data_IF_884713452627
#
_entry.id   IF_884713452627
#
_cell.length_a   1.000
_cell.length_b   1.000
_cell.length_c   1.000
_cell.angle_alpha   90.00
_cell.angle_beta   90.00
_cell.angle_gamma   90.00
#
_symmetry.space_group_name_H-M   'P 1'
#
loop_
_entity.id
_entity.type
_entity.pdbx_description
1 polymer ?
#
# COMPACT_ATOMS: atom_id res chain seq x y z
N UNK A 1 16.42 -14.88 14.50
CA UNK A 1 15.52 -14.44 14.72
C UNK A 1 15.38 -13.09 14.18
N UNK A 2 14.65 -12.92 13.48
CA UNK A 2 15.12 -10.90 12.76
C UNK A 2 14.81 -9.98 13.75
N UNK A 3 15.30 -9.36 14.29
CA UNK A 3 15.04 -8.11 15.17
C UNK A 3 13.99 -7.43 14.88
N UNK A 4 12.79 -6.55 15.30
CA UNK A 4 12.01 -5.40 15.34
C UNK A 4 12.81 -4.64 14.86
N UNK A 5 13.87 -4.15 15.13
CA UNK A 5 14.86 -3.38 14.50
C UNK A 5 15.22 -3.14 13.20
N UNK A 6 15.38 -4.17 12.64
CA UNK A 6 15.94 -4.89 11.27
C UNK A 6 14.36 -4.37 10.24
N UNK A 7 12.92 -4.52 11.19
CA UNK A 7 11.52 -4.08 10.13
C UNK A 7 11.67 -2.58 10.28
N UNK A 8 11.87 -2.09 11.47
CA UNK A 8 11.90 -0.61 11.32
C UNK A 8 12.70 0.11 10.40
N UNK A 9 14.62 -0.16 10.29
CA UNK A 9 15.69 0.02 9.59
C UNK A 9 15.11 -0.36 7.83
N UNK A 10 14.57 -1.18 7.37
CA UNK A 10 14.06 -1.46 6.26
C UNK A 10 12.51 -0.67 5.70
N UNK A 11 11.91 -0.43 6.92
CA UNK A 11 10.66 0.95 6.03
C UNK A 11 11.36 2.35 6.11
N UNK A 12 12.30 2.44 7.10
CA UNK A 12 13.01 3.81 7.00
C UNK A 12 14.11 3.60 5.46
N UNK A 13 14.75 2.84 5.69
CA UNK A 13 15.49 2.92 4.05
C UNK A 13 14.61 2.98 3.11
N UNK A 14 13.24 2.04 2.92
CA UNK A 14 12.43 2.37 1.80
C UNK A 14 11.89 3.51 1.94
N UNK A 15 11.86 4.40 3.40
CA UNK A 15 11.15 6.01 2.97
C UNK A 15 12.32 6.69 2.17
N UNK A 16 13.54 6.51 2.78
CA UNK A 16 14.42 7.38 2.37
C UNK A 16 14.79 7.56 1.08
N UNK A 17 14.38 6.16 0.68
CA UNK A 17 14.92 6.39 -1.03
C UNK A 17 13.74 7.00 -1.65
N UNK A 18 12.33 6.80 -1.25
CA UNK A 18 10.92 6.85 -1.93
C UNK A 18 11.30 8.66 -1.88
N UNK A 19 11.90 9.02 -0.60
CA UNK A 19 11.59 10.51 -0.42
C UNK A 19 12.79 11.21 -1.77
N UNK A 20 13.84 10.51 -1.68
CA UNK A 20 15.26 11.12 -2.80
C UNK A 20 15.12 10.71 -3.72
N UNK A 21 14.20 9.68 -4.39
CA UNK A 21 13.05 9.57 -5.53
C UNK A 21 12.22 10.40 -5.95
N UNK A 22 11.61 10.67 -4.75
CA UNK A 22 10.14 11.87 -5.40
C UNK A 22 9.28 10.99 -5.57
N UNK A 23 8.61 9.91 -4.89
CA UNK A 23 8.06 8.74 -5.28
C UNK A 23 6.86 9.72 -4.55
N UNK A 24 5.71 9.71 -5.42
CA UNK A 24 4.23 10.11 -5.12
C UNK A 24 3.31 8.71 -5.52
N UNK A 25 2.29 8.94 -4.67
CA UNK A 25 1.32 7.64 -5.02
C UNK A 25 0.84 7.31 -6.00
N UNK A 26 1.03 6.66 -6.18
CA UNK A 26 0.32 5.78 -7.80
C UNK A 26 -1.45 6.08 -8.14
N UNK A 27 -1.64 6.52 -9.03
CA UNK A 27 -2.94 6.62 -9.32
C UNK A 27 -3.50 5.84 -9.67
N UNK A 28 -5.01 5.18 -8.99
CA UNK A 28 -5.22 4.01 -9.49
C UNK A 28 -6.19 4.41 -10.41
N UNK A 29 -6.06 3.15 -11.34
CA UNK A 29 -7.19 2.70 -13.01
C UNK A 29 -7.72 1.63 -12.45
N UNK A 30 -8.27 1.21 -13.37
CA UNK A 30 -9.24 -0.42 -12.64
C UNK A 30 -8.17 -1.60 -13.01
N UNK A 31 -7.24 -0.92 -13.88
CA UNK A 31 -6.18 -1.99 -14.30
C UNK A 31 -4.91 -2.57 -13.24
N UNK A 32 -4.89 -1.31 -12.57
CA UNK A 32 -3.78 -1.36 -11.51
C UNK A 32 -4.17 -2.26 -10.34
N UNK A 33 -5.58 -2.28 -10.18
CA UNK A 33 -6.77 -2.99 -9.28
C UNK A 33 -5.70 -4.78 -9.40
N UNK A 34 -5.19 -5.15 -10.06
CA UNK A 34 -5.38 -6.61 -10.59
C UNK A 34 -3.33 -6.65 -10.45
N UNK A 35 -3.08 -7.77 -9.31
CA UNK A 35 -1.50 -8.71 -9.75
C UNK A 35 -1.09 -8.37 -10.86
N UNK A 36 0.13 -7.93 -11.16
CA UNK A 36 1.22 -7.98 -9.98
C UNK A 36 1.11 -6.03 -9.59
N UNK A 37 0.55 -5.97 -8.28
CA UNK A 37 0.67 -4.54 -7.79
C UNK A 37 2.28 -3.76 -7.91
N UNK A 38 1.96 -2.80 -8.55
CA UNK A 38 2.84 -1.72 -8.57
C UNK A 38 3.35 -0.15 -7.33
N UNK A 39 2.55 -0.34 -6.60
CA UNK A 39 2.40 0.45 -5.56
C UNK A 39 3.80 0.68 -5.28
N UNK A 40 4.43 2.47 -5.10
CA UNK A 40 5.52 3.16 -4.81
C UNK A 40 5.04 2.84 -3.17
N UNK A 41 6.52 2.63 -2.93
CA UNK A 41 6.54 2.50 -0.72
C UNK A 41 7.15 4.02 -0.86
N UNK A 42 6.49 4.52 -0.30
CA UNK A 42 6.73 6.11 0.37
C UNK A 42 6.73 5.98 1.83
N UNK A 43 6.64 5.01 2.52
CA UNK A 43 7.16 4.51 3.89
C UNK A 43 6.16 5.92 4.49
N UNK A 44 6.56 6.19 5.74
CA UNK A 44 6.30 7.65 6.78
C UNK A 44 6.24 9.20 6.12
N UNK A 45 6.37 8.80 4.68
CA UNK A 45 6.23 10.18 4.28
C UNK A 45 4.91 10.52 3.64
N UNK A 46 4.28 12.06 3.88
CA UNK A 46 2.99 12.23 4.23
C UNK A 46 2.99 12.96 2.74
N UNK A 47 2.10 12.71 1.69
CA UNK A 47 2.96 13.58 -0.05
C UNK A 47 1.61 14.30 0.18
N UNK A 48 2.33 15.75 -0.11
CA UNK A 48 1.40 17.08 0.30
C UNK A 48 0.21 17.10 -0.69
N UNK A 49 -0.50 17.57 -0.50
CA UNK A 49 -2.09 18.13 -1.34
C UNK A 49 -3.13 16.58 -1.74
N UNK A 50 -2.49 15.52 -1.04
CA UNK A 50 -2.84 14.21 -0.72
C UNK A 50 -3.97 14.05 0.22
N UNK A 51 -5.33 13.40 0.14
CA UNK A 51 -6.05 13.29 1.57
C UNK A 51 -6.14 11.74 1.65
N UNK A 52 -6.03 11.33 2.67
CA UNK A 52 -6.02 10.00 3.15
C UNK A 52 -7.38 9.52 3.26
N UNK A 53 -7.43 8.71 2.63
CA UNK A 53 -9.01 7.94 2.43
C UNK A 53 -9.21 6.90 3.05
N UNK A 54 -8.21 5.85 3.12
CA UNK A 54 -8.23 4.50 3.61
C UNK A 54 -6.87 3.81 3.53
N UNK A 55 -6.54 2.88 5.22
CA UNK A 55 -5.36 2.06 4.91
C UNK A 55 -5.80 1.20 5.04
N UNK A 56 -5.07 -0.14 3.91
CA UNK A 56 -5.58 -1.01 3.24
C UNK A 56 -4.25 -2.17 4.12
N UNK A 57 -4.82 -3.11 4.72
CA UNK A 57 -3.53 -4.23 5.40
C UNK A 57 -3.97 -5.29 4.54
N UNK A 58 -2.63 -5.59 3.80
CA UNK A 58 -2.75 -7.01 2.83
C UNK A 58 -1.28 -7.80 3.24
N UNK A 59 -1.69 -8.81 3.26
CA UNK A 59 -0.89 -10.06 3.23
C UNK A 59 -0.26 -10.18 1.90
N UNK A 60 1.27 -9.62 2.03
CA UNK A 60 2.08 -10.40 0.67
C UNK A 60 2.71 -11.75 0.83
N UNK A 61 2.42 -12.34 1.67
CA UNK A 61 2.74 -14.10 2.07
C UNK A 61 2.15 -14.84 1.28
N UNK A 62 1.26 -14.72 0.79
CA UNK A 62 0.31 -15.42 -0.56
C UNK A 62 -0.23 -16.55 0.74
N UNK A 63 -0.08 -16.66 1.98
CA UNK A 63 -0.57 -17.89 2.62
C UNK A 63 -2.01 -16.91 3.79
N UNK A 64 -2.21 -16.15 3.64
CA UNK A 64 -3.30 -15.34 4.36
C UNK A 64 -4.51 -15.75 3.84
N UNK A 65 -5.38 -16.60 5.26
CA UNK A 65 -7.03 -17.20 4.87
C UNK A 65 -8.03 -15.71 4.93
N UNK A 66 -9.13 -15.91 3.94
CA UNK A 66 -10.05 -15.03 3.32
C UNK A 66 -10.62 -14.97 4.97
N UNK A 67 -11.30 -13.87 5.72
CA UNK A 67 -11.37 -13.21 6.94
C UNK A 67 -10.64 -13.09 8.17
N UNK A 68 -9.10 -13.18 7.84
CA UNK A 68 -8.30 -12.58 8.66
C UNK A 68 -8.10 -10.81 8.93
N UNK A 69 -7.73 -10.67 9.53
CA UNK A 69 -7.28 -8.60 9.54
C UNK A 69 -6.51 -8.52 8.64
N UNK A 70 -5.67 -8.99 7.72
CA UNK A 70 -4.96 -8.71 6.63
C UNK A 70 -5.72 -9.64 5.23
N UNK A 71 -6.30 -8.68 4.59
CA UNK A 71 -6.71 -8.99 3.24
C UNK A 71 -5.60 -10.01 2.63
N UNK A 72 -6.12 -10.89 1.89
CA UNK A 72 -5.20 -11.44 0.78
C UNK A 72 -5.37 -10.34 -0.23
N UNK A 73 -4.31 -11.15 -1.53
CA UNK A 73 -4.18 -10.30 -2.76
C UNK A 73 -5.53 -10.51 -3.19
N UNK A 74 -6.41 -11.30 -3.40
CA UNK A 74 -7.65 -10.83 -4.14
C UNK A 74 -8.72 -10.18 -3.36
N UNK A 75 -8.61 -10.17 -1.82
CA UNK A 75 -9.78 -9.30 -1.15
C UNK A 75 -8.75 -7.59 -1.76
N UNK A 76 -7.67 -7.71 -1.65
CA UNK A 76 -7.38 -6.45 -1.73
C UNK A 76 -7.46 -5.57 -3.26
N UNK A 77 -7.48 -6.44 -4.20
CA UNK A 77 -7.88 -6.36 -5.51
C UNK A 77 -9.07 -5.80 -5.67
N UNK A 78 -10.29 -6.43 -5.14
CA UNK A 78 -11.92 -6.57 -5.23
C UNK A 78 -12.05 -5.68 -4.59
N UNK A 79 -11.40 -4.72 -2.97
CA UNK A 79 -11.54 -3.56 -2.55
C UNK A 79 -11.09 -2.88 -3.32
N UNK A 80 -10.18 -2.87 -3.63
CA UNK A 80 -9.35 -1.52 -4.34
C UNK A 80 -10.19 -0.98 -5.69
N UNK A 81 -10.36 -1.87 -6.58
CA UNK A 81 -11.25 -1.69 -7.90
C UNK A 81 -13.15 -1.59 -7.44
N UNK A 82 -13.40 -1.76 -6.35
CA UNK A 82 -14.84 -1.27 -5.77
C UNK A 82 -14.72 0.32 -5.54
N UNK A 83 -13.91 0.20 -4.48
CA UNK A 83 -13.04 1.69 -3.91
C UNK A 83 -12.82 3.01 -5.77
N UNK A 84 -12.34 2.10 -6.57
CA UNK A 84 -11.74 3.37 -7.71
C UNK A 84 -13.40 3.43 -8.56
N UNK A 85 -13.95 2.17 -8.66
CA UNK A 85 -15.32 2.60 -9.23
C UNK A 85 -16.50 3.63 -8.28
N UNK A 86 -16.72 3.16 -6.89
CA UNK A 86 -17.61 4.11 -6.61
C UNK A 86 -16.95 5.76 -6.25
N UNK A 87 -15.72 5.27 -6.18
CA UNK A 87 -15.13 7.06 -6.59
C UNK A 87 -14.98 8.24 -7.37
N UNK A 88 -15.21 9.15 -7.53
CA UNK A 88 -16.00 10.27 -8.75
C UNK A 88 -14.53 10.62 -8.96
N UNK A 89 -13.53 10.87 -8.25
CA UNK A 89 -12.37 10.99 -8.10
C UNK A 89 -10.99 10.07 -8.57
N UNK A 90 -10.44 10.41 -9.28
CA UNK A 90 -8.93 9.84 -8.94
C UNK A 90 -8.16 9.47 -7.85
N UNK A 91 -8.08 8.13 -7.27
CA UNK A 91 -7.68 7.68 -6.24
C UNK A 91 -6.10 7.40 -6.57
N UNK A 92 -5.54 7.43 -5.22
CA UNK A 92 -3.85 7.17 -5.57
C UNK A 92 -3.92 5.97 -4.35
N UNK A 93 -2.64 5.28 -4.89
CA UNK A 93 -2.01 4.30 -3.93
C UNK A 93 -0.57 4.21 -3.40
N UNK A 94 -0.30 4.33 -2.32
CA UNK A 94 0.97 4.08 -2.09
C UNK A 94 1.41 2.94 -0.47
N UNK A 95 2.53 2.32 -0.89
CA UNK A 95 2.78 1.25 0.27
C UNK A 95 3.34 2.61 1.48
N UNK A 96 2.65 2.76 2.80
CA UNK A 96 3.13 3.58 3.67
C UNK A 96 3.78 2.58 5.11
N UNK A 97 4.02 1.23 5.03
CA UNK A 97 4.51 0.54 5.84
C UNK A 97 4.66 -0.70 5.12
N UNK A 98 5.76 -1.34 5.30
CA UNK A 98 6.32 -2.50 5.11
C UNK A 98 6.42 -3.32 5.54
N UNK A 99 5.88 -4.88 5.89
CA UNK A 99 6.23 -5.96 7.20
C UNK A 99 6.96 -6.81 6.49
N UNK A 100 7.75 -7.58 7.30
CA UNK A 100 8.18 -9.03 6.68
C UNK A 100 7.28 -10.01 6.09
N UNK A 101 5.68 -9.80 6.21
CA UNK A 101 4.35 -10.63 5.33
C UNK A 101 3.29 -9.96 5.39
N UNK A 102 3.36 -8.91 5.88
CA UNK A 102 2.42 -8.16 5.84
C UNK A 102 2.66 -6.24 5.51
N UNK A 103 1.68 -5.57 4.45
CA UNK A 103 1.79 -4.13 4.00
C UNK A 103 1.08 -3.40 4.18
N UNK A 104 1.21 -2.20 4.59
CA UNK A 104 -0.35 -1.64 5.11
C UNK A 104 -0.56 -0.36 3.05
N UNK A 105 -1.29 -0.43 2.32
CA UNK A 105 -1.29 0.51 1.35
C UNK A 105 -2.14 1.41 1.69
N UNK A 106 -1.77 3.08 2.05
CA UNK A 106 -2.96 3.61 2.46
C UNK A 106 -3.11 4.58 0.92
N UNK A 107 -4.76 4.59 0.42
CA UNK A 107 -5.11 5.27 -0.73
C UNK A 107 -5.67 6.14 0.01
N UNK A 108 -5.06 7.47 -1.02
CA UNK A 108 -5.56 8.56 -1.25
C UNK A 108 -6.65 9.54 -2.27
N UNK A 109 -6.83 10.80 -1.83
CA UNK A 109 -7.53 11.58 -3.11
C UNK A 109 -6.89 12.80 -3.36
#
# INVERSE_FOLDING_TARGET
>A
MMSLQYIQQMSDEAAVKAAEEGLEPLALWPSDCEPPFRFPNIGSMDPEGFEKVEDLFVDHSGFGSPGEAALTGEEFSEKLLAMVKASEVTLFAAITETGQFQLYVTVYR
#
